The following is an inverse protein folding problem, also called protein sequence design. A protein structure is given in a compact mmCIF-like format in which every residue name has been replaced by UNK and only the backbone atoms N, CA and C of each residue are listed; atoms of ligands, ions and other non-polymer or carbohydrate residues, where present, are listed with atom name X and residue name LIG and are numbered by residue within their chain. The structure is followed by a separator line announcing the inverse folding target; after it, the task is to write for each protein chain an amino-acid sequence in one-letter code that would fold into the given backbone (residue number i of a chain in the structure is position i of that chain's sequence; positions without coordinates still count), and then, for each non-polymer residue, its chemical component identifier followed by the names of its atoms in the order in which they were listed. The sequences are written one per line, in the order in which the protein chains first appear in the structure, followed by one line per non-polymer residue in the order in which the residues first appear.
data_IF_998732994863
#
_entry.id   IF_998732994863
#
_cell.length_a   1.000
_cell.length_b   1.000
_cell.length_c   1.000
_cell.angle_alpha   90.00
_cell.angle_beta   90.00
_cell.angle_gamma   90.00
#
_symmetry.space_group_name_H-M   'P 1'
#
loop_
_entity.id
_entity.type
_entity.pdbx_description
1 polymer ?
#
# COMPACT_ATOMS: atom_id res chain seq x y z
N UNK A 1 15.42 -4.63 3.60
CA UNK A 1 14.68 -4.75 2.84
C UNK A 1 13.52 -4.89 2.46
N UNK A 2 12.83 -4.31 1.43
CA UNK A 2 11.05 -3.92 1.18
C UNK A 2 11.12 -4.68 0.12
N UNK A 3 10.22 -6.16 0.45
CA UNK A 3 10.22 -7.07 -0.97
C UNK A 3 8.73 -6.40 -0.69
N UNK A 4 8.35 -5.87 -2.00
CA UNK A 4 7.22 -5.84 -2.82
C UNK A 4 7.12 -6.64 -4.01
N UNK A 5 5.61 -7.34 -3.73
CA UNK A 5 5.57 -7.91 -4.97
C UNK A 5 4.05 -7.40 -5.49
N UNK A 6 4.33 -7.00 -6.43
CA UNK A 6 3.64 -6.52 -7.18
C UNK A 6 3.15 -7.87 -8.12
N UNK A 7 1.73 -7.76 -8.79
CA UNK A 7 1.34 -9.26 -9.65
C UNK A 7 1.22 -7.92 -11.06
N UNK A 8 2.63 -7.25 -10.86
CA UNK A 8 2.30 -6.61 -12.44
C UNK A 8 3.61 -5.19 -12.64
N UNK A 9 4.23 -5.07 -11.76
CA UNK A 9 5.98 -4.18 -11.70
C UNK A 9 5.97 -2.69 -10.77
N UNK A 10 7.18 -2.98 -10.59
CA UNK A 10 7.44 -1.92 -9.36
C UNK A 10 6.75 -0.61 -9.50
N UNK A 11 6.61 0.33 -8.14
CA UNK A 11 6.46 1.53 -7.77
C UNK A 11 4.71 1.67 -8.41
N UNK A 12 3.78 1.57 -6.93
CA UNK A 12 2.87 1.68 -7.67
C UNK A 12 2.04 3.38 -7.35
N UNK A 13 2.96 3.81 -6.97
CA UNK A 13 2.79 5.52 -7.24
C UNK A 13 3.23 5.88 -8.98
N UNK A 14 3.77 5.35 -9.41
CA UNK A 14 3.94 5.23 -11.22
C UNK A 14 2.93 4.70 -12.15
N UNK A 15 2.54 3.50 -11.10
CA UNK A 15 1.31 2.62 -12.29
C UNK A 15 0.33 2.76 -11.94
N UNK A 16 -0.58 3.70 -10.98
CA UNK A 16 -2.17 3.41 -10.79
C UNK A 16 -2.44 5.10 -10.37
N UNK A 17 -3.55 5.64 -11.05
CA UNK A 17 -4.33 6.40 -10.68
C UNK A 17 -5.26 6.12 -9.32
N UNK A 18 -4.51 6.92 -8.24
CA UNK A 18 -4.79 6.84 -7.03
C UNK A 18 -5.44 8.31 -6.32
N UNK A 19 -6.88 7.92 -5.33
CA UNK A 19 -7.82 9.28 -5.30
C UNK A 19 -6.71 9.78 -4.25
N UNK A 20 -6.63 11.25 -4.70
CA UNK A 20 -5.93 12.39 -3.40
C UNK A 20 -5.79 12.01 -2.02
N UNK A 21 -7.40 11.42 -1.41
CA UNK A 21 -7.46 12.01 -0.54
C UNK A 21 -6.78 10.62 0.47
N UNK A 22 -7.10 9.79 -0.34
CA UNK A 22 -6.30 8.25 0.69
C UNK A 22 -4.55 8.54 0.42
N UNK A 23 -4.27 9.24 -0.55
CA UNK A 23 -2.72 9.20 -1.20
C UNK A 23 -1.90 10.22 0.00
N UNK A 24 -2.94 11.71 0.32
CA UNK A 24 -2.69 12.53 1.41
C UNK A 24 -2.36 12.39 2.39
N UNK A 25 -1.77 13.03 3.08
CA UNK A 25 -1.27 13.42 4.52
C UNK A 25 -2.54 13.21 5.28
N UNK A 26 -2.61 12.23 6.38
CA UNK A 26 -3.56 11.55 7.08
C UNK A 26 -4.91 10.51 6.40
N UNK A 27 -4.51 10.32 5.06
CA UNK A 27 -5.44 8.88 4.26
C UNK A 27 -4.53 7.54 4.86
N UNK A 28 -5.18 6.78 4.49
CA UNK A 28 -5.03 5.36 5.04
C UNK A 28 -3.80 4.93 4.44
N UNK A 29 -3.80 5.76 2.39
CA UNK A 29 -2.32 4.72 2.09
C UNK A 29 -1.09 5.71 2.77
N UNK A 30 -1.19 6.73 2.71
CA UNK A 30 -0.34 7.64 3.19
C UNK A 30 0.18 7.21 5.03
N UNK A 31 -0.90 6.91 5.53
CA UNK A 31 -0.42 5.80 7.07
C UNK A 31 0.20 4.55 7.02
N UNK A 32 0.35 4.03 5.88
CA UNK A 32 0.71 2.60 6.40
C UNK A 32 2.41 3.09 5.74
N UNK A 33 2.43 3.90 4.65
CA UNK A 33 3.70 4.18 3.83
C UNK A 33 4.65 4.55 5.15
N UNK A 34 4.19 5.54 5.90
CA UNK A 34 4.88 6.26 6.89
C UNK A 34 4.77 5.44 8.40
N UNK A 35 4.46 3.90 8.08
CA UNK A 35 4.38 3.32 9.25
C UNK A 35 5.64 2.15 8.57
N UNK A 36 5.84 1.93 7.28
CA UNK A 36 6.93 1.01 6.70
C UNK A 36 7.85 1.95 6.97
N UNK A 37 7.96 3.40 6.25
CA UNK A 37 9.51 3.61 6.45
C UNK A 37 9.85 4.15 7.71
N UNK A 38 8.89 3.61 8.57
CA UNK A 38 9.35 4.17 10.19
C UNK A 38 10.67 3.10 10.63
N UNK A 39 9.72 1.74 10.33
CA UNK A 39 10.36 0.47 10.33
C UNK A 39 11.35 -0.03 9.78
N UNK A 40 12.07 0.88 8.46
CA UNK A 40 12.99 0.29 7.85
C UNK A 40 14.16 1.37 8.23
N UNK A 41 13.98 2.39 9.23
CA UNK A 41 14.87 3.33 9.29
C UNK A 41 14.79 3.04 11.04
N UNK A 42 14.43 2.21 11.71
CA UNK A 42 14.66 1.99 12.84
C UNK A 42 16.61 0.81 12.98
N UNK A 43 17.04 1.05 14.32
CA UNK A 43 18.64 0.12 14.30
C UNK A 43 18.20 -0.92 14.84
N UNK A 44 18.11 -1.90 14.44
CA UNK A 44 18.68 -2.25 13.40
C UNK A 44 17.35 -2.31 12.39
N UNK A 45 17.77 -2.30 10.65
CA UNK A 45 16.45 -1.78 10.55
C UNK A 45 15.54 -3.74 10.67
N UNK A 46 14.26 -2.94 10.33
CA UNK A 46 12.55 -3.96 10.40
C UNK A 46 12.46 -4.69 9.03
N UNK A 47 12.63 -5.62 8.85
CA UNK A 47 11.96 -6.31 7.52
C UNK A 47 10.53 -5.83 7.43
N UNK A 48 10.04 -4.95 6.27
CA UNK A 48 8.84 -5.18 5.38
C UNK A 48 8.39 -5.88 4.00
N UNK A 49 7.13 -6.68 4.34
CA UNK A 49 6.71 -7.20 3.27
C UNK A 49 5.12 -7.28 2.92
N UNK A 50 5.07 -6.69 1.22
CA UNK A 50 4.04 -5.88 1.40
C UNK A 50 3.99 -6.74 0.07
N UNK A 51 2.47 -7.01 -0.34
CA UNK A 51 2.23 -7.53 -1.50
C UNK A 51 0.85 -6.54 -1.23
N UNK A 52 0.22 -6.81 -2.38
CA UNK A 52 -1.12 -4.87 -3.12
C UNK A 52 -1.21 -5.72 -4.15
N UNK A 53 -2.91 -5.98 -4.40
CA UNK A 53 -3.78 -6.38 -4.89
C UNK A 53 -4.35 -5.32 -5.97
N UNK A 54 -4.39 -4.80 -7.03
CA UNK A 54 -5.36 -3.51 -7.96
C UNK A 54 -6.88 -4.27 -8.38
N UNK A 55 -7.59 -3.92 -7.53
CA UNK A 55 -9.23 -4.39 -8.21
C UNK A 55 -9.70 -3.59 -9.08
N UNK A 56 -10.04 -3.83 -10.17
CA UNK A 56 -10.92 -3.19 -10.95
C UNK A 56 -12.64 -3.90 -11.20
N UNK A 57 -13.54 -2.97 -11.82
CA UNK A 57 -14.69 -3.32 -11.96
C UNK A 57 -14.55 -2.81 -13.92
N UNK A 58 -15.35 -3.36 -14.40
CA UNK A 58 -15.72 -2.81 -15.99
C UNK A 58 -14.31 -2.55 -16.66
N UNK A 59 -14.28 -1.66 -17.66
CA UNK A 59 -13.54 -0.94 -18.54
C UNK A 59 -12.43 0.19 -18.11
N UNK A 60 -12.81 0.42 -16.38
CA UNK A 60 -12.19 1.70 -16.27
C UNK A 60 -10.82 1.31 -16.16
N UNK A 61 -9.81 2.91 -16.54
CA UNK A 61 -7.92 2.60 -16.22
C UNK A 61 -7.55 2.59 -14.93
N UNK A 62 -9.02 3.14 -13.78
CA UNK A 62 -8.63 3.81 -12.47
C UNK A 62 -9.49 2.26 -11.76
N UNK A 63 -8.50 1.95 -10.46
CA UNK A 63 -9.19 0.44 -9.97
C UNK A 63 -9.77 1.37 -8.84
N UNK A 64 -11.02 0.49 -8.68
CA UNK A 64 -12.01 0.51 -7.43
C UNK A 64 -11.48 0.40 -6.00
N UNK A 65 -10.27 -0.04 -6.07
CA UNK A 65 -9.96 -0.74 -4.51
C UNK A 65 -8.69 -1.20 -4.78
N UNK A 66 -7.78 -1.10 -3.26
CA UNK A 66 -6.25 -2.07 -3.44
C UNK A 66 -6.39 -2.80 -2.45
N UNK A 67 -6.25 -4.28 -2.40
CA UNK A 67 -5.83 -4.82 -1.09
C UNK A 67 -4.58 -4.85 -1.08
N UNK A 68 -4.27 -4.84 0.25
CA UNK A 68 -3.39 -4.74 0.78
C UNK A 68 -2.56 -5.53 1.84
N UNK A 69 -1.84 -6.32 1.54
CA UNK A 69 -1.43 -7.08 3.04
C UNK A 69 0.18 -7.10 2.95
N UNK A 70 0.22 -6.53 4.48
CA UNK A 70 1.44 -6.45 4.60
C UNK A 70 2.07 -7.11 6.21
N UNK A 71 3.50 -7.18 6.40
CA UNK A 71 3.86 -7.70 7.37
C UNK A 71 5.46 -6.45 7.70
N UNK A 72 5.23 -6.24 8.69
CA UNK A 72 6.49 -5.63 9.50
C UNK A 72 7.03 -6.68 10.51
N UNK A 73 8.79 -6.69 10.64
CA UNK A 73 9.00 -7.80 11.21
C UNK A 73 8.54 -7.65 12.68
N UNK A 74 8.22 -8.93 13.26
CA UNK A 74 7.67 -8.89 15.13
C UNK A 74 6.35 -8.20 15.10
N UNK A 75 5.48 -7.79 14.20
CA UNK A 75 4.20 -7.87 14.18
C UNK A 75 3.52 -8.93 13.15
N UNK A 76 1.96 -8.68 13.65
CA UNK A 76 1.19 -8.99 13.65
C UNK A 76 0.71 -8.92 11.61
N UNK A 77 0.45 -9.92 11.29
CA UNK A 77 0.32 -9.67 9.08
C UNK A 77 -1.22 -8.47 9.19
N UNK A 78 -0.97 -7.87 8.35
CA UNK A 78 -1.69 -6.92 8.28
C UNK A 78 -2.42 -6.97 7.07
N UNK A 79 -4.25 -6.87 7.16
CA UNK A 79 -4.98 -6.85 5.59
C UNK A 79 -5.70 -5.68 5.78
N UNK A 80 -5.57 -5.10 4.89
CA UNK A 80 -6.38 -4.03 4.38
C UNK A 80 -7.60 -4.22 3.11
N UNK A 81 -8.48 -3.66 3.21
CA UNK A 81 -9.30 -3.35 1.61
C UNK A 81 -9.06 -1.89 1.45
N UNK A 82 -8.72 -0.80 1.13
CA UNK A 82 -8.63 0.66 0.73
C UNK A 82 -9.42 0.73 -0.39
N UNK A 83 -10.73 1.71 -0.39
CA UNK A 83 -11.52 2.62 -1.64
C UNK A 83 -11.00 3.24 -2.23
N UNK A 84 -10.79 3.06 -3.78
CA UNK A 84 -10.18 4.06 -4.81
C UNK A 84 -11.10 5.28 -4.44
N UNK A 85 -11.72 6.19 -3.61
CA UNK A 85 -12.81 6.93 -3.27
C UNK A 85 -12.78 7.76 -1.78
N UNK A 86 -13.23 8.73 -2.00
CA UNK A 86 -13.08 9.85 -0.69
C UNK A 86 -13.46 9.12 0.45
N UNK A 87 -12.24 9.21 1.28
CA UNK A 87 -12.42 8.34 2.96
C UNK A 87 -11.91 7.08 2.86
N UNK A 88 -11.80 6.61 1.57
CA UNK A 88 -11.26 4.99 1.88
C UNK A 88 -12.27 3.57 1.86
#
# INVERSE_FOLDING_TARGET
MIGTQFNGSGDLDNLVAMNRDINRSGGEWFNMEKDWAKALKETPPKKVTVNIETIYSGKSLRPDSFKVTYEIEGETLVRKTIKNQIGG
#
